data_IF_594615685359
#
_entry.id   IF_594615685359
#
_cell.length_a   1.000
_cell.length_b   1.000
_cell.length_c   1.000
_cell.angle_alpha   90.00
_cell.angle_beta   90.00
_cell.angle_gamma   90.00
#
_symmetry.space_group_name_H-M   'P 1'
#
loop_
_entity.id
_entity.type
_entity.pdbx_description
1 polymer ?
#
# COMPACT_ATOMS: atom_id res chain seq x y z
N UNK A 1 -13.70 33.65 -7.43
CA UNK A 1 -13.48 32.71 -8.57
C UNK A 1 -12.03 31.36 -7.67
N UNK A 2 -11.31 32.09 -8.14
CA UNK A 2 -9.93 31.45 -7.06
C UNK A 2 -10.40 31.26 -6.09
N UNK A 3 -10.76 31.97 -4.61
CA UNK A 3 -11.27 31.67 -3.80
C UNK A 3 -12.24 30.45 -3.47
N UNK A 4 -13.25 30.21 -4.38
CA UNK A 4 -14.00 29.02 -4.71
C UNK A 4 -13.66 27.87 -5.01
N UNK A 5 -13.07 28.20 -6.08
CA UNK A 5 -11.87 26.75 -6.36
C UNK A 5 -11.09 26.35 -4.99
N UNK A 6 -10.32 27.31 -4.66
CA UNK A 6 -10.01 26.69 -3.28
C UNK A 6 -10.24 26.00 -2.24
N UNK A 7 -11.81 26.28 -1.96
CA UNK A 7 -12.42 26.17 -1.26
C UNK A 7 -13.21 24.53 -1.86
N UNK A 8 -13.51 24.79 -2.67
CA UNK A 8 -13.76 23.64 -3.50
C UNK A 8 -12.78 21.92 -3.33
N UNK A 9 -11.65 22.22 -3.38
CA UNK A 9 -10.40 21.86 -3.56
C UNK A 9 -10.55 21.15 -1.92
N UNK A 10 -10.71 22.63 -1.37
CA UNK A 10 -10.46 21.73 0.62
C UNK A 10 -11.41 20.76 0.91
N UNK A 11 -12.74 21.15 0.57
CA UNK A 11 -13.66 20.13 0.70
C UNK A 11 -13.87 18.94 0.30
N UNK A 12 -13.14 19.22 -0.75
CA UNK A 12 -13.24 17.87 -1.65
C UNK A 12 -11.67 16.62 -1.17
N UNK A 13 -11.04 17.30 -0.87
CA UNK A 13 -9.82 16.45 0.24
C UNK A 13 -10.17 16.30 1.26
N UNK A 14 -11.05 16.89 2.03
CA UNK A 14 -11.43 16.51 3.45
C UNK A 14 -12.20 15.22 3.22
N UNK A 15 -13.53 15.71 2.44
CA UNK A 15 -14.47 13.89 2.28
C UNK A 15 -13.44 13.16 1.62
N UNK A 16 -12.62 13.51 0.62
CA UNK A 16 -11.73 12.21 0.13
C UNK A 16 -10.70 11.32 1.36
N UNK A 17 -10.25 12.69 2.23
CA UNK A 17 -9.58 12.31 3.34
C UNK A 17 -10.26 11.31 4.58
N UNK A 18 -11.78 11.59 4.71
CA UNK A 18 -12.85 10.91 5.47
C UNK A 18 -12.95 9.38 4.88
N UNK A 19 -13.33 9.35 3.37
CA UNK A 19 -13.84 8.42 2.73
C UNK A 19 -12.21 7.80 2.81
N UNK A 20 -10.99 7.72 2.77
CA UNK A 20 -9.77 6.81 2.66
C UNK A 20 -9.83 6.30 4.08
N UNK A 21 -9.89 7.01 5.18
CA UNK A 21 -9.79 6.59 6.77
C UNK A 21 -11.20 5.56 6.67
N UNK A 22 -12.23 5.82 6.29
CA UNK A 22 -13.38 4.30 6.22
C UNK A 22 -13.10 3.80 5.32
N UNK A 23 -12.28 3.64 4.25
CA UNK A 23 -11.70 2.52 3.42
C UNK A 23 -10.76 1.76 4.24
N UNK A 24 -9.94 2.13 4.73
CA UNK A 24 -8.42 2.04 5.55
C UNK A 24 -9.40 0.90 6.50
N UNK A 25 -10.39 0.92 7.00
CA UNK A 25 -10.83 -0.15 8.22
C UNK A 25 -10.51 0.69 9.35
N UNK A 26 -10.41 1.82 9.20
CA UNK A 26 -9.50 2.55 10.74
C UNK A 26 -10.52 2.14 11.66
N UNK A 27 -10.48 1.28 12.09
CA UNK A 27 -11.29 1.22 13.27
C UNK A 27 -11.76 2.58 14.51
N UNK A 28 -12.71 2.62 15.06
CA UNK A 28 -12.82 3.53 15.23
C UNK A 28 -12.34 4.48 17.20
N UNK A 29 -11.25 3.95 16.95
CA UNK A 29 -10.29 4.49 18.22
C UNK A 29 -8.82 4.88 17.61
N UNK A 30 -8.99 5.23 16.39
CA UNK A 30 -7.20 5.25 16.13
C UNK A 30 -7.20 6.19 14.63
N UNK A 31 -7.28 7.59 14.88
CA UNK A 31 -7.15 8.07 13.66
C UNK A 31 -5.90 8.34 13.09
N UNK A 32 -5.43 7.39 12.26
CA UNK A 32 -4.21 6.98 10.69
C UNK A 32 -3.83 8.94 10.81
N UNK A 33 -2.32 9.51 11.05
CA UNK A 33 -2.23 10.88 10.53
C UNK A 33 -1.84 10.51 9.62
N UNK A 34 -2.70 11.18 8.24
CA UNK A 34 -1.92 11.42 6.95
C UNK A 34 -1.85 13.19 6.21
N UNK A 35 -0.61 12.54 5.38
CA UNK A 35 -0.44 13.64 4.60
C UNK A 35 -0.73 13.27 2.98
N UNK A 36 -0.54 13.92 2.28
CA UNK A 36 -0.72 14.17 0.76
C UNK A 36 0.64 14.97 0.20
N UNK A 37 0.89 14.07 -0.71
CA UNK A 37 2.38 14.42 -1.30
C UNK A 37 2.10 14.13 -3.11
N UNK A 38 2.76 15.20 -3.94
CA UNK A 38 2.33 14.71 -5.12
C UNK A 38 3.36 14.31 -6.32
N UNK A 39 3.34 13.30 -6.84
CA UNK A 39 4.13 12.45 -7.57
C UNK A 39 4.85 13.71 -8.69
N UNK A 40 6.00 13.62 -8.54
CA UNK A 40 6.88 14.58 -9.42
C UNK A 40 7.32 13.29 -10.88
N UNK A 41 7.68 12.38 -10.53
CA UNK A 41 8.19 11.47 -11.42
C UNK A 41 7.88 10.37 -11.19
N UNK A 42 7.82 9.40 -12.11
CA UNK A 42 7.20 7.54 -12.36
C UNK A 42 8.61 7.01 -13.28
N UNK A 43 9.21 6.68 -12.76
CA UNK A 43 10.45 5.29 -12.89
C UNK A 43 9.21 4.04 -13.03
N UNK A 44 9.52 3.21 -14.36
CA UNK A 44 8.68 2.15 -14.08
C UNK A 44 9.86 1.33 -15.30
N UNK A 45 10.63 1.30 -14.95
CA UNK A 45 11.56 0.25 -15.86
C UNK A 45 11.14 -1.05 -15.13
N UNK A 46 11.81 -2.34 -16.01
CA UNK A 46 11.69 -3.62 -15.48
C UNK A 46 11.74 -3.84 -14.49
N UNK A 47 13.30 -3.22 -14.30
CA UNK A 47 14.08 -3.91 -12.97
C UNK A 47 13.92 -3.08 -11.37
N UNK A 48 13.54 -1.91 -12.02
CA UNK A 48 13.27 -0.78 -10.89
C UNK A 48 11.43 0.15 -11.01
N UNK A 49 10.96 -0.12 -9.96
CA UNK A 49 9.69 0.79 -10.20
C UNK A 49 9.38 1.30 -9.38
N UNK A 50 9.85 3.05 -9.68
CA UNK A 50 9.70 3.97 -8.02
C UNK A 50 9.17 5.10 -8.67
N UNK A 51 8.35 5.90 -7.56
CA UNK A 51 7.80 6.86 -8.05
C UNK A 51 8.32 8.32 -6.91
N UNK A 52 8.94 9.44 -7.43
CA UNK A 52 9.36 10.46 -6.62
C UNK A 52 8.30 11.33 -6.21
N UNK A 53 8.40 11.67 -4.79
CA UNK A 53 7.05 12.58 -4.45
C UNK A 53 8.33 13.27 -3.99
N UNK A 54 7.31 14.78 -3.99
CA UNK A 54 7.60 16.17 -3.56
C UNK A 54 7.43 16.68 -1.82
N UNK A 55 8.05 15.58 -1.34
CA UNK A 55 8.15 15.17 0.34
C UNK A 55 9.06 14.48 0.84
N UNK A 56 9.65 15.33 2.05
CA UNK A 56 11.06 14.45 2.31
C UNK A 56 11.18 14.19 3.64
N UNK A 57 12.69 14.40 4.09
CA UNK A 57 12.72 14.27 5.91
C UNK A 57 12.23 15.56 6.36
N UNK A 58 12.37 16.32 5.86
CA UNK A 58 11.88 17.87 6.46
C UNK A 58 10.11 17.89 6.55
N UNK A 59 9.45 16.86 5.90
CA UNK A 59 7.73 16.80 5.80
C UNK A 59 7.86 15.78 7.32
N UNK A 60 8.78 14.96 7.92
CA UNK A 60 8.60 13.76 8.57
C UNK A 60 8.58 12.63 8.25
N UNK A 61 8.81 12.19 7.39
CA UNK A 61 8.82 11.10 6.34
C UNK A 61 10.18 10.18 6.94
N UNK A 62 9.52 9.46 6.79
CA UNK A 62 10.40 8.13 7.04
C UNK A 62 10.76 6.94 6.15
N UNK A 63 11.77 6.14 6.40
CA UNK A 63 12.31 4.85 5.59
C UNK A 63 11.36 3.92 5.84
N UNK A 64 10.60 2.97 4.62
CA UNK A 64 9.84 2.35 4.84
C UNK A 64 8.31 2.58 5.28
N UNK A 65 8.30 3.65 5.22
CA UNK A 65 6.92 4.51 5.57
C UNK A 65 6.02 3.98 4.47
N UNK A 66 4.47 3.64 4.54
CA UNK A 66 3.45 3.18 3.67
C UNK A 66 3.30 4.42 3.27
N UNK A 67 3.36 4.40 1.81
CA UNK A 67 1.98 5.27 0.73
C UNK A 67 1.15 4.27 0.07
N UNK A 68 0.00 5.19 0.40
CA UNK A 68 -1.12 4.53 -0.73
C UNK A 68 -1.86 5.91 -1.64
N UNK A 69 -2.67 5.27 -1.94
CA UNK A 69 -3.63 6.11 -2.79
C UNK A 69 -4.85 6.02 -2.50
N UNK A 70 -6.41 6.36 -3.24
CA UNK A 70 -7.53 5.90 -2.85
C UNK A 70 -7.83 4.82 -3.14
N UNK A 71 -6.96 3.81 -4.09
CA UNK A 71 -7.44 2.53 -4.56
C UNK A 71 -6.80 1.61 -3.67
N UNK A 72 -5.18 1.98 -2.84
CA UNK A 72 -4.89 0.87 -2.24
C UNK A 72 -3.52 1.58 -1.73
N UNK A 73 -2.52 0.11 -1.43
CA UNK A 73 -1.35 0.39 -1.15
C UNK A 73 -0.46 0.75 -2.56
N UNK A 74 -0.01 1.47 -2.42
CA UNK A 74 1.26 2.23 -3.65
C UNK A 74 2.57 1.40 -3.22
N UNK A 75 3.20 1.22 -1.84
CA UNK A 75 4.83 0.76 -2.13
C UNK A 75 5.02 1.86 -0.90
N UNK A 76 5.97 1.90 -0.22
CA UNK A 76 7.14 2.36 0.39
C UNK A 76 8.03 3.09 0.22
N UNK A 77 8.45 3.98 1.10
CA UNK A 77 9.45 5.08 1.00
C UNK A 77 10.79 4.50 1.37
N UNK A 78 11.48 4.46 0.17
CA UNK A 78 13.16 3.76 0.25
C UNK A 78 13.85 4.75 0.05
N UNK A 79 14.19 5.30 -0.98
CA UNK A 79 15.10 6.90 -0.62
C UNK A 79 14.61 7.86 0.25
N UNK A 80 15.17 8.52 0.73
CA UNK A 80 14.55 9.56 1.52
C UNK A 80 15.44 10.65 1.22
N UNK A 81 15.21 11.83 0.62
CA UNK A 81 16.28 13.13 0.86
C UNK A 81 15.51 14.36 1.56
N UNK A 82 15.94 15.48 1.69
CA UNK A 82 15.42 16.69 2.79
C UNK A 82 13.79 16.98 2.12
N UNK A 83 13.40 17.04 0.94
CA UNK A 83 12.28 17.57 0.13
C UNK A 83 11.87 16.77 -1.03
N UNK A 84 12.61 15.47 -1.10
CA UNK A 84 12.22 14.48 -2.05
C UNK A 84 12.02 13.01 -1.47
N UNK A 85 11.30 11.79 -1.76
CA UNK A 85 11.48 10.93 -1.23
C UNK A 85 11.23 10.14 -2.92
N UNK A 86 12.04 9.07 -2.68
CA UNK A 86 11.80 7.70 -3.60
C UNK A 86 10.85 6.78 -2.72
N UNK A 87 9.80 6.09 -3.59
CA UNK A 87 8.49 5.15 -3.13
C UNK A 87 9.01 3.51 -3.45
N UNK A 88 9.59 3.23 -3.60
CA UNK A 88 9.29 1.52 -4.13
C UNK A 88 7.77 1.16 -4.64
N UNK A 89 7.34 0.77 -5.46
CA UNK A 89 6.45 -0.04 -6.02
C UNK A 89 5.84 -1.27 -5.61
N UNK A 90 4.64 -1.32 -5.22
CA UNK A 90 4.27 -2.82 -4.58
C UNK A 90 4.80 -3.94 -5.61
N UNK A 91 4.73 -3.42 -7.17
CA UNK A 91 4.97 -4.26 -8.35
C UNK A 91 6.13 -4.26 -8.25
N UNK A 92 7.45 -3.85 -7.90
CA UNK A 92 8.80 -4.10 -7.91
C UNK A 92 9.33 -5.48 -7.59
N UNK A 93 9.85 -5.96 -8.84
CA UNK A 93 10.28 -7.41 -8.06
C UNK A 93 11.54 -7.67 -6.93
N UNK A 94 11.96 -6.72 -6.29
CA UNK A 94 12.53 -6.65 -5.15
C UNK A 94 11.55 -5.96 -3.81
N UNK A 95 10.66 -5.92 -3.93
CA UNK A 95 9.60 -5.61 -2.92
C UNK A 95 8.96 -7.04 -2.46
N UNK A 96 8.91 -7.28 -1.03
CA UNK A 96 7.73 -7.69 -0.42
C UNK A 96 7.06 -7.03 0.39
N UNK A 97 5.91 -7.69 0.75
CA UNK A 97 5.12 -7.42 1.76
C UNK A 97 4.03 -8.21 2.21
N UNK A 98 4.15 -8.25 3.82
CA UNK A 98 3.87 -9.27 4.23
C UNK A 98 1.69 -8.73 4.51
N UNK A 99 0.74 -9.53 4.04
CA UNK A 99 -0.31 -9.85 3.42
C UNK A 99 -1.41 -10.71 4.55
N UNK A 100 -2.36 -10.42 4.50
CA UNK A 100 -3.71 -11.40 5.08
C UNK A 100 -4.81 -11.49 4.25
N UNK A 101 -5.20 -12.98 3.73
CA UNK A 101 -6.20 -12.96 2.72
C UNK A 101 -7.37 -12.53 4.03
N UNK A 102 -8.30 -11.54 3.20
CA UNK A 102 -9.42 -11.14 4.00
C UNK A 102 -10.47 -11.84 4.61
N UNK A 103 -10.74 -12.46 3.37
CA UNK A 103 -11.75 -13.99 3.33
C UNK A 103 -11.29 -15.07 4.99
N UNK A 104 -9.78 -15.75 5.00
CA UNK A 104 -9.67 -16.59 5.47
C UNK A 104 -8.73 -16.41 6.48
N UNK A 105 -7.93 -15.28 6.72
CA UNK A 105 -7.31 -14.57 7.73
C UNK A 105 -5.85 -15.31 7.23
N UNK A 106 -6.16 -15.67 6.41
CA UNK A 106 -4.47 -16.41 5.92
C UNK A 106 -3.34 -15.42 5.62
N UNK A 107 -2.40 -15.70 6.48
CA UNK A 107 -0.81 -14.90 6.38
C UNK A 107 0.13 -15.05 5.31
N UNK A 108 0.20 -14.56 4.59
CA UNK A 108 1.67 -14.84 3.44
C UNK A 108 2.31 -13.62 2.92
N UNK A 109 3.01 -13.46 2.40
CA UNK A 109 4.39 -12.53 1.47
C UNK A 109 3.76 -12.34 0.43
N UNK A 110 3.29 -11.79 -0.64
CA UNK A 110 3.08 -11.04 -1.55
C UNK A 110 4.61 -10.67 -1.92
N UNK A 111 4.72 -11.12 -2.91
CA UNK A 111 5.86 -10.47 -3.63
C UNK A 111 5.89 -9.61 -5.17
N UNK A 112 6.56 -8.71 -5.64
CA UNK A 112 6.26 -7.48 -6.93
C UNK A 112 6.53 -8.76 -8.00
N UNK A 113 6.21 -8.78 -8.75
CA UNK A 113 6.49 -9.26 -10.18
C UNK A 113 6.28 -8.87 -11.28
N UNK A 114 6.33 -7.54 -11.37
CA UNK A 114 6.20 -6.42 -12.81
C UNK A 114 5.44 -5.56 -12.84
N UNK A 115 3.66 -6.35 -13.21
CA UNK A 115 2.67 -5.63 -12.84
C UNK A 115 1.69 -5.84 -12.16
N UNK A 116 2.12 -7.24 -11.98
CA UNK A 116 1.10 -7.95 -10.84
C UNK A 116 1.86 -8.16 -9.16
N UNK A 117 1.53 -8.44 -8.50
CA UNK A 117 1.82 -9.23 -7.14
C UNK A 117 1.92 -10.86 -7.53
N UNK A 118 3.11 -12.06 -6.57
CA UNK A 118 3.02 -13.08 -6.22
C UNK A 118 2.83 -13.30 -5.71
N UNK A 119 2.00 -14.64 -4.99
CA UNK A 119 1.81 -15.56 -4.01
C UNK A 119 2.99 -16.70 -4.31
N UNK A 120 3.76 -16.63 -3.76
CA UNK A 120 4.64 -18.47 -3.79
C UNK A 120 4.68 -19.30 -2.61
N UNK A 121 4.84 -20.46 -2.81
CA UNK A 121 4.62 -21.35 -2.02
C UNK A 121 3.84 -20.98 -0.76
N UNK A 122 2.69 -21.33 -1.13
CA UNK A 122 1.40 -21.37 -0.22
C UNK A 122 1.14 -23.04 -0.09
N UNK A 123 0.80 -23.65 0.51
CA UNK A 123 0.32 -24.86 1.09
C UNK A 123 -0.68 -25.04 0.33
N UNK A 124 -1.36 -26.52 -0.66
CA UNK A 124 -2.78 -26.61 -1.07
C UNK A 124 -3.39 -26.96 0.11
N UNK A 125 -3.11 -26.99 1.29
CA UNK A 125 -4.20 -27.16 2.27
C UNK A 125 -4.90 -26.03 2.55
N UNK A 126 -4.26 -24.23 2.38
CA UNK A 126 -4.80 -23.16 2.44
C UNK A 126 -5.69 -23.07 1.51
N UNK A 127 -6.42 -22.26 2.88
CA UNK A 127 -8.09 -22.00 1.72
C UNK A 127 -7.90 -20.38 0.45
N UNK A 128 -7.69 -20.74 -0.66
CA UNK A 128 -7.03 -19.51 -1.61
C UNK A 128 -7.79 -19.79 -2.62
N UNK A 129 -8.56 -18.56 -2.73
CA UNK A 129 -9.49 -18.57 -4.25
C UNK A 129 -9.38 -17.45 -5.03
N UNK A 130 -9.61 -16.95 -6.46
CA UNK A 130 -9.66 -16.65 -7.44
C UNK A 130 -11.06 -15.35 -6.70
N UNK A 131 -10.56 -13.75 -7.05
CA UNK A 131 -11.24 -12.95 -6.68
C UNK A 131 -11.08 -12.91 -4.64
N UNK A 132 -10.18 -13.66 -3.57
CA UNK A 132 -9.82 -13.35 -2.50
C UNK A 132 -9.14 -12.06 -2.38
N UNK A 133 -9.29 -10.83 -1.43
CA UNK A 133 -8.97 -9.67 -1.54
C UNK A 133 -7.43 -9.76 -0.64
N UNK A 134 -6.77 -9.11 -0.83
CA UNK A 134 -5.70 -9.10 -0.03
C UNK A 134 -5.47 -7.67 0.75
N UNK A 135 -4.72 -8.16 1.88
CA UNK A 135 -4.68 -6.41 2.54
C UNK A 135 -3.53 -6.62 3.65
N UNK A 136 -2.92 -5.90 3.98
CA UNK A 136 -1.93 -5.63 4.77
C UNK A 136 -2.25 -6.28 6.25
N UNK A 137 -0.91 -7.20 6.79
CA UNK A 137 -0.93 -7.75 7.72
C UNK A 137 -0.96 -6.92 8.98
N UNK A 138 -0.36 -5.92 9.06
CA UNK A 138 0.45 -5.22 9.95
C UNK A 138 1.47 -5.74 10.49
N UNK A 139 2.15 -6.73 9.92
CA UNK A 139 3.23 -7.78 11.01
C UNK A 139 4.36 -6.72 10.07
N UNK A 140 5.07 -6.68 11.24
CA UNK A 140 6.87 -5.44 11.10
C UNK A 140 6.29 -4.69 11.21
N UNK A 141 5.26 -4.15 11.63
CA UNK A 141 4.99 -2.56 11.80
C UNK A 141 5.39 -1.75 10.49
N UNK A 142 5.74 -2.42 9.52
CA UNK A 142 5.60 -1.22 8.79
C UNK A 142 4.25 -0.22 8.05
N UNK A 143 3.38 -1.48 7.79
CA UNK A 143 2.14 -0.98 6.91
C UNK A 143 1.22 -1.56 8.35
N UNK A 144 0.02 -0.29 8.41
CA UNK A 144 -1.31 0.05 9.16
C UNK A 144 -1.77 -1.81 8.76
N UNK A 145 -2.58 -2.13 9.57
CA UNK A 145 -3.33 -3.70 9.21
C UNK A 145 -4.10 -2.99 8.46
N UNK A 146 -4.88 -3.71 7.77
CA UNK A 146 -6.15 -3.84 6.82
C UNK A 146 -6.18 -3.42 6.06
N UNK A 147 -5.09 -2.17 5.03
CA UNK A 147 -5.06 -1.98 3.71
C UNK A 147 -4.95 -2.50 2.88
N UNK A 148 -6.06 -2.31 1.64
CA UNK A 148 -6.25 -3.09 0.01
C UNK A 148 -5.16 -2.58 -0.34
N UNK A 149 -4.74 -4.04 -0.90
CA UNK A 149 -3.48 -3.82 -1.60
C UNK A 149 -3.55 -4.92 -2.78
N UNK A 150 -4.41 -5.80 -2.88
CA UNK A 150 -4.81 -6.16 -4.63
C UNK A 150 -5.85 -7.57 -4.16
N UNK A 151 -6.45 -7.81 -5.59
CA UNK A 151 -7.21 -9.23 -5.38
C UNK A 151 -6.20 -10.38 -6.42
N UNK A 152 -6.78 -11.46 -5.96
CA UNK A 152 -6.25 -12.53 -6.60
C UNK A 152 -7.04 -12.99 -7.96
N UNK A 153 -6.34 -12.90 -8.83
CA UNK A 153 -6.85 -13.25 -10.45
C UNK A 153 -6.64 -14.56 -11.34
N UNK A 154 -5.68 -15.00 -10.37
CA UNK A 154 -4.93 -16.41 -11.13
C UNK A 154 -4.42 -17.30 -10.03
N UNK A 155 -4.40 -18.55 -10.58
CA UNK A 155 -3.83 -19.37 -9.52
C UNK A 155 -3.41 -20.64 -9.60
N UNK A 156 -2.32 -21.52 -9.70
CA UNK A 156 -1.63 -22.64 -10.11
C UNK A 156 -1.31 -23.39 -8.94
N UNK A 157 -1.24 -24.90 -9.38
CA UNK A 157 -0.75 -25.80 -8.27
C UNK A 157 0.79 -26.67 -8.43
N UNK A 158 1.40 -26.41 -8.06
CA UNK A 158 2.81 -27.25 -7.99
C UNK A 158 2.58 -28.16 -8.85
N UNK A 159 3.23 -28.99 -9.66
CA UNK A 159 3.33 -30.65 -9.95
C UNK A 159 3.28 -31.67 -9.55
N UNK A 160 4.09 -31.35 -7.94
CA UNK A 160 3.83 -32.08 -6.66
C UNK A 160 2.52 -32.30 -5.68
N UNK A 161 1.69 -31.17 -6.21
CA UNK A 161 0.62 -30.39 -5.45
C UNK A 161 1.01 -30.23 -3.95
N UNK A 162 2.03 -30.21 -3.42
CA UNK A 162 2.32 -29.57 -2.64
C UNK A 162 1.79 -27.81 -1.79
N UNK A 163 2.50 -27.44 -3.31
CA UNK A 163 2.64 -25.66 -3.09
C UNK A 163 1.26 -25.25 -4.23
N UNK A 164 0.80 -24.05 -3.87
CA UNK A 164 0.08 -23.49 -4.81
C UNK A 164 0.36 -22.04 -5.08
N UNK A 165 0.38 -21.14 -6.09
CA UNK A 165 1.00 -20.08 -6.50
C UNK A 165 -0.62 -19.15 -6.45
N UNK A 166 -0.20 -17.63 -6.76
CA UNK A 166 -1.17 -17.12 -6.91
C UNK A 166 -0.79 -16.03 -7.61
N UNK A 167 -1.25 -15.19 -8.74
CA UNK A 167 -0.89 -13.94 -9.07
C UNK A 167 -2.38 -12.86 -8.65
N UNK A 168 -2.17 -11.66 -8.03
CA UNK A 168 -2.91 -10.92 -7.79
C UNK A 168 -2.67 -9.66 -8.37
N UNK A 169 -3.52 -8.68 -8.70
CA UNK A 169 -3.73 -7.72 -9.53
C UNK A 169 -3.85 -6.33 -8.45
N UNK A 170 -2.63 -5.58 -8.37
CA UNK A 170 -2.96 -4.77 -7.12
C UNK A 170 -4.70 -3.67 -7.40
N UNK A 171 -5.03 -3.29 -6.76
CA UNK A 171 -6.21 -2.18 -6.89
C UNK A 171 -5.82 -0.89 -7.53
N UNK A 172 -4.47 -0.39 -6.91
CA UNK A 172 -4.15 0.65 -7.23
C UNK A 172 -3.46 0.99 -8.94
N UNK A 173 -3.44 1.99 -9.06
CA UNK A 173 -3.44 2.13 -10.53
C UNK A 173 -1.92 2.45 -10.66
N UNK A 174 -1.03 1.70 -10.69
CA UNK A 174 0.79 2.05 -10.25
C UNK A 174 1.17 3.52 -11.32
N UNK A 175 0.91 2.85 -12.53
CA UNK A 175 0.95 3.77 -13.92
C UNK A 175 0.59 5.32 -14.30
N UNK A 176 -0.39 5.60 -13.38
CA UNK A 176 -1.18 7.00 -13.42
C UNK A 176 -1.48 7.73 -11.99
N UNK A 177 0.12 7.60 -11.39
CA UNK A 177 -0.35 8.03 -9.88
C UNK A 177 -0.02 9.78 -9.98
N UNK A 178 -0.75 10.51 -9.83
CA UNK A 178 -0.68 11.91 -9.64
C UNK A 178 -0.35 12.70 -8.05
N UNK A 179 -1.34 11.74 -7.00
CA UNK A 179 -1.12 12.07 -5.37
C UNK A 179 -0.93 10.58 -4.72
N UNK A 180 -0.33 10.93 -3.96
CA UNK A 180 -0.56 9.98 -3.44
C UNK A 180 -0.58 10.51 -1.68
N UNK A 181 -1.07 9.42 -0.83
CA UNK A 181 -1.09 9.43 0.74
C UNK A 181 0.18 8.54 1.67
N UNK A 182 0.70 9.74 2.65
CA UNK A 182 1.92 8.88 3.58
C UNK A 182 0.72 8.41 4.76
N UNK A 183 1.26 7.82 5.42
CA UNK A 183 0.58 6.85 6.64
C UNK A 183 1.95 6.90 7.80
N UNK A 184 1.26 7.68 8.67
CA UNK A 184 2.10 7.04 10.03
C UNK A 184 1.59 6.42 10.79
N UNK A 185 2.18 4.98 11.37
CA UNK A 185 1.44 4.24 12.31
C UNK A 185 1.27 5.08 13.60
N UNK A 186 0.20 4.58 14.06
CA UNK A 186 -0.04 4.63 15.26
C UNK A 186 1.34 4.48 16.58
N UNK A 187 1.27 5.51 16.92
CA UNK A 187 2.65 5.45 18.15
C UNK A 187 1.53 5.30 19.36
N UNK A 188 2.10 4.05 19.49
CA UNK A 188 1.47 3.69 21.22
C UNK A 188 1.80 4.71 22.06
N UNK A 189 0.89 5.31 22.48
CA UNK A 189 0.58 6.26 23.58
C UNK A 189 1.76 5.81 24.96
N UNK A 190 2.40 6.17 24.79
CA UNK A 190 3.91 6.40 25.94
C UNK A 190 2.98 6.94 27.53
N UNK A 191 1.79 6.50 28.25
CA UNK A 191 1.99 6.69 28.67
C UNK A 191 3.09 7.18 30.32
N UNK A 192 3.69 7.95 30.10
CA UNK A 192 4.62 8.40 31.08
C UNK A 192 3.76 8.85 32.77
N UNK A 193 3.77 7.62 33.23
CA UNK A 193 3.61 8.06 34.84
C UNK A 193 5.05 8.28 35.29
#
# INVERSE_FOLDING_TARGET
LEAELKLQQNVSMVEENHRLRTMLGAAENSPLTTSVAFVSNINQSQKKQHVVIDQGSADGLFIGQAVLNLDGVIGQVDVLGQHFAHVILITDTTHAIPIEVLRTGLRTIAYGAGTELALTEVPTSADLQVGDVLVTSGFGNRFPRGLKLATINSMAVSQDRTFQTAQAQPFAQLDRLTEVFLVWPDQPVTNNE
#
